data_IF_369129092155
#
_entry.id   IF_369129092155
#
_cell.length_a   1.000
_cell.length_b   1.000
_cell.length_c   1.000
_cell.angle_alpha   90.00
_cell.angle_beta   90.00
_cell.angle_gamma   90.00
#
_symmetry.space_group_name_H-M   'P 1'
#
loop_
_entity.id
_entity.type
_entity.pdbx_description
1 polymer ?
#
# COMPACT_ATOMS: atom_id res chain seq x y z
N UNK A 1 5.69 -34.08 -31.13
CA UNK A 1 4.89 -34.52 -30.24
C UNK A 1 4.87 -33.46 -29.50
N UNK A 2 4.06 -32.52 -29.26
CA UNK A 2 4.13 -31.17 -28.30
C UNK A 2 3.33 -32.11 -26.85
N UNK A 3 4.25 -31.96 -25.32
CA UNK A 3 3.98 -31.82 -24.71
C UNK A 3 3.06 -30.92 -24.22
N UNK A 4 1.47 -31.54 -23.54
CA UNK A 4 0.69 -30.47 -23.18
C UNK A 4 0.71 -29.78 -21.99
N UNK A 5 0.97 -28.49 -21.77
CA UNK A 5 1.35 -27.49 -20.55
C UNK A 5 -0.03 -27.71 -19.28
N UNK A 6 0.59 -29.19 -18.44
CA UNK A 6 0.01 -29.09 -17.60
C UNK A 6 0.44 -27.94 -16.15
N UNK A 7 -0.98 -27.67 -15.32
CA UNK A 7 -1.09 -26.59 -14.73
C UNK A 7 -1.23 -25.76 -15.17
N UNK A 8 -2.67 -25.18 -15.64
CA UNK A 8 -3.37 -23.82 -15.11
C UNK A 8 -3.84 -24.00 -13.98
N UNK A 9 -3.57 -23.32 -12.89
CA UNK A 9 -4.26 -23.12 -11.63
C UNK A 9 -5.64 -23.27 -11.44
N UNK A 10 -6.19 -24.14 -10.87
CA UNK A 10 -7.90 -24.07 -10.81
C UNK A 10 -7.96 -22.13 -10.26
N UNK A 11 -9.34 -22.12 -10.23
CA UNK A 11 -9.76 -20.62 -9.54
C UNK A 11 -9.42 -20.77 -8.36
N UNK A 12 -8.04 -20.30 -7.79
CA UNK A 12 -8.11 -19.57 -6.31
C UNK A 12 -9.00 -18.84 -6.12
N UNK A 13 -9.75 -19.24 -4.54
CA UNK A 13 -10.85 -18.41 -3.94
C UNK A 13 -10.60 -17.18 -4.02
N UNK A 14 -11.57 -16.54 -4.32
CA UNK A 14 -11.67 -14.92 -5.34
C UNK A 14 -11.21 -14.12 -3.79
N UNK A 15 -9.73 -14.44 -3.15
CA UNK A 15 -9.39 -13.16 -2.15
C UNK A 15 -8.87 -12.30 -2.87
N UNK A 16 -8.92 -10.83 -2.94
CA UNK A 16 -8.16 -9.62 -3.05
C UNK A 16 -6.43 -10.21 -3.00
N UNK A 17 -5.43 -9.04 -3.88
CA UNK A 17 -4.35 -9.43 -3.82
C UNK A 17 -3.77 -9.03 -2.56
N UNK A 18 -2.82 -9.69 -1.97
CA UNK A 18 -1.80 -9.38 -0.66
C UNK A 18 -1.65 -7.58 -0.93
N UNK A 19 -1.21 -6.52 0.03
CA UNK A 19 -0.81 -5.47 -0.23
C UNK A 19 0.41 -5.38 0.78
N UNK A 20 1.75 -5.01 -0.53
CA UNK A 20 2.90 -4.40 0.83
C UNK A 20 3.55 -3.22 0.27
N UNK A 21 3.69 -2.60 1.42
CA UNK A 21 4.77 -1.53 1.71
C UNK A 21 6.35 -1.90 1.96
N UNK A 22 6.80 -1.66 0.63
CA UNK A 22 8.16 -1.88 0.83
C UNK A 22 9.00 -0.38 0.77
N UNK A 23 10.27 -0.26 1.34
CA UNK A 23 10.90 0.92 1.52
C UNK A 23 12.05 0.36 2.17
N UNK A 24 13.49 0.88 2.00
CA UNK A 24 14.84 1.11 2.65
C UNK A 24 14.67 1.81 3.88
N UNK A 25 15.14 1.69 5.17
CA UNK A 25 15.62 2.60 6.39
C UNK A 25 15.85 3.98 6.00
N UNK A 26 16.07 4.50 6.89
CA UNK A 26 16.38 6.05 7.65
C UNK A 26 17.64 5.88 7.02
N UNK A 27 18.31 7.11 6.08
CA UNK A 27 19.67 7.26 5.98
C UNK A 27 20.24 6.09 5.21
N UNK A 28 19.10 5.59 4.43
CA UNK A 28 19.68 4.21 3.83
C UNK A 28 19.68 4.26 2.47
N UNK A 29 20.69 4.59 1.71
CA UNK A 29 20.30 4.33 -0.06
C UNK A 29 20.60 3.31 -0.75
N UNK A 30 20.47 2.24 0.45
CA UNK A 30 20.69 0.55 -0.67
C UNK A 30 19.68 0.38 -0.90
N UNK A 31 19.23 0.57 -2.20
CA UNK A 31 17.61 0.42 -2.69
C UNK A 31 17.68 -1.04 -3.79
N UNK A 32 18.97 -1.43 -3.71
CA UNK A 32 19.33 -2.44 -4.57
C UNK A 32 18.31 -3.83 -4.06
N UNK A 33 18.59 -4.17 -2.47
CA UNK A 33 18.03 -5.30 -1.99
C UNK A 33 16.54 -5.20 -2.16
N UNK A 34 15.93 -4.39 -2.03
CA UNK A 34 14.45 -4.38 -1.53
C UNK A 34 13.89 -4.09 -3.03
N UNK A 35 14.66 -3.21 -4.36
CA UNK A 35 14.37 -3.57 -5.62
C UNK A 35 14.22 -4.90 -6.43
N UNK A 36 14.91 -5.70 -5.77
CA UNK A 36 14.50 -7.57 -5.90
C UNK A 36 13.39 -7.35 -5.43
N UNK A 37 13.64 -7.93 -3.81
CA UNK A 37 12.49 -8.23 -3.13
C UNK A 37 11.21 -7.63 -3.62
N UNK A 38 10.54 -6.89 -3.94
CA UNK A 38 9.69 -6.57 -4.09
C UNK A 38 8.98 -6.45 -5.47
N UNK A 39 10.19 -6.50 -6.49
CA UNK A 39 9.91 -7.52 -8.20
C UNK A 39 8.73 -8.61 -8.07
N UNK A 40 9.71 -9.73 -7.41
CA UNK A 40 9.23 -11.18 -6.58
C UNK A 40 7.77 -11.05 -5.93
N UNK A 41 8.20 -10.35 -4.98
CA UNK A 41 6.60 -9.96 -4.24
C UNK A 41 5.33 -9.95 -5.36
N UNK A 42 5.80 -8.78 -6.25
CA UNK A 42 4.62 -8.55 -7.15
C UNK A 42 4.61 -9.61 -7.97
N UNK A 43 5.66 -10.63 -8.12
CA UNK A 43 5.85 -11.43 -9.28
C UNK A 43 4.32 -12.75 -8.47
N UNK A 44 4.70 -12.88 -7.10
CA UNK A 44 3.47 -13.55 -6.51
C UNK A 44 2.49 -13.20 -6.80
N UNK A 45 1.73 -12.14 -7.12
CA UNK A 45 0.40 -11.62 -7.17
C UNK A 45 0.03 -10.51 -6.36
N UNK A 46 1.35 -10.37 -5.65
CA UNK A 46 0.78 -8.89 -4.27
C UNK A 46 1.32 -7.46 -4.84
N UNK A 47 0.47 -6.28 -4.49
CA UNK A 47 0.69 -5.08 -5.22
C UNK A 47 1.57 -4.52 -3.92
N UNK A 48 2.26 -3.84 -4.31
CA UNK A 48 3.54 -3.36 -3.61
C UNK A 48 3.02 -1.81 -3.88
N UNK A 49 2.59 -1.29 -2.77
CA UNK A 49 3.01 0.18 -2.46
C UNK A 49 4.58 0.22 -1.99
N UNK A 50 5.39 0.90 -3.40
CA UNK A 50 7.03 1.13 -3.22
C UNK A 50 7.57 2.53 -2.49
N UNK A 51 8.07 2.68 -1.62
CA UNK A 51 8.43 4.17 -0.95
C UNK A 51 9.88 4.57 -1.18
N UNK A 52 10.51 3.47 -2.19
CA UNK A 52 11.88 3.93 -2.40
C UNK A 52 13.11 3.81 -1.03
N UNK A 53 14.14 5.00 -1.11
CA UNK A 53 14.99 4.82 0.25
C UNK A 53 14.78 5.95 1.13
N UNK A 54 15.53 5.90 1.88
CA UNK A 54 15.54 7.05 3.35
C UNK A 54 14.42 7.39 3.80
N UNK A 55 13.56 6.37 4.69
CA UNK A 55 12.22 6.40 5.11
C UNK A 55 12.19 6.14 6.61
N UNK A 56 11.53 7.00 7.24
CA UNK A 56 11.63 7.28 8.63
C UNK A 56 10.15 6.16 8.51
N UNK A 57 10.25 5.46 10.20
CA UNK A 57 9.48 4.92 10.99
C UNK A 57 8.24 5.18 10.35
N UNK A 58 7.72 6.79 10.66
CA UNK A 58 6.61 7.77 10.31
C UNK A 58 5.88 7.53 9.15
N UNK A 59 6.74 7.87 8.46
CA UNK A 59 6.55 7.99 6.61
C UNK A 59 6.04 5.99 6.48
N UNK A 60 6.69 5.48 6.70
CA UNK A 60 6.90 3.88 6.23
C UNK A 60 5.18 3.08 7.09
N UNK A 61 4.90 3.20 8.22
CA UNK A 61 3.96 3.05 9.51
C UNK A 61 2.71 3.84 8.50
N UNK A 62 2.51 5.01 8.32
CA UNK A 62 1.97 5.96 7.85
C UNK A 62 1.24 5.24 6.65
N UNK A 63 2.27 5.20 5.76
CA UNK A 63 1.63 4.53 4.61
C UNK A 63 1.05 3.15 4.82
N UNK A 64 1.60 2.28 5.35
CA UNK A 64 1.17 0.90 5.58
C UNK A 64 -0.33 0.84 5.91
N UNK A 65 -0.91 1.96 6.95
CA UNK A 65 -2.27 2.05 7.48
C UNK A 65 -2.87 2.97 6.44
N UNK A 66 -2.89 4.15 5.93
CA UNK A 66 -3.42 4.52 5.02
C UNK A 66 -4.03 3.78 3.71
N UNK A 67 -2.85 3.05 2.91
CA UNK A 67 -3.00 1.61 2.35
C UNK A 67 -3.53 0.74 2.72
N UNK A 68 -3.77 0.26 4.23
CA UNK A 68 -4.35 -0.67 4.47
C UNK A 68 -3.62 -1.91 4.09
N UNK A 69 -2.34 -2.15 4.79
CA UNK A 69 -1.21 -2.96 4.15
C UNK A 69 -1.27 -4.56 4.81
N UNK A 70 -1.22 -5.73 4.16
CA UNK A 70 -1.10 -6.73 5.21
C UNK A 70 0.18 -6.81 5.81
N UNK A 71 1.17 -6.40 4.88
CA UNK A 71 2.65 -6.61 5.42
C UNK A 71 3.50 -5.33 5.21
N UNK A 72 4.35 -4.95 5.37
CA UNK A 72 5.58 -4.14 5.69
C UNK A 72 7.11 -4.78 5.30
N UNK A 73 7.80 -4.86 4.00
CA UNK A 73 9.21 -5.45 3.49
C UNK A 73 10.03 -4.17 4.14
N UNK A 74 10.95 -4.39 4.41
CA UNK A 74 12.14 -3.37 4.77
C UNK A 74 13.96 -3.70 4.30
N UNK A 75 14.49 -3.14 3.85
CA UNK A 75 15.74 -3.53 3.55
C UNK A 75 16.29 -2.00 5.16
N UNK A 76 17.46 -2.92 5.75
CA UNK A 76 18.41 -1.84 6.16
C UNK A 76 19.96 -2.01 6.19
N UNK A 77 20.77 -1.26 5.78
CA UNK A 77 22.51 -1.85 5.74
C UNK A 77 23.53 -0.72 5.83
N UNK A 78 22.66 0.00 7.17
CA UNK A 78 23.36 1.19 7.33
C UNK A 78 23.21 1.12 8.85
N UNK A 79 23.04 -0.20 9.51
CA UNK A 79 22.95 0.36 10.99
C UNK A 79 21.69 0.75 11.71
N UNK A 80 21.46 1.10 13.41
CA UNK A 80 20.14 1.72 13.81
C UNK A 80 19.22 0.33 13.64
N UNK A 81 19.11 -0.46 13.02
CA UNK A 81 17.79 -1.50 12.87
C UNK A 81 17.31 -1.78 13.66
N UNK A 82 17.94 -2.30 14.32
CA UNK A 82 17.34 -2.28 16.05
C UNK A 82 16.32 -1.41 16.51
N UNK A 83 16.79 -0.24 17.05
CA UNK A 83 15.91 0.41 17.14
C UNK A 83 14.90 1.29 16.27
N UNK A 84 15.29 1.24 15.17
CA UNK A 84 14.46 1.31 13.44
C UNK A 84 12.78 0.15 13.76
N UNK A 85 13.53 -1.17 14.01
CA UNK A 85 12.45 -1.87 13.75
C UNK A 85 11.45 -1.81 15.04
N UNK A 86 11.69 -1.77 16.35
CA UNK A 86 11.45 -1.83 17.55
C UNK A 86 10.33 -0.56 17.92
N UNK A 87 11.15 0.77 17.28
CA UNK A 87 9.74 1.53 17.05
C UNK A 87 9.03 1.94 16.00
N UNK A 88 9.31 0.93 14.86
CA UNK A 88 8.14 0.65 13.99
C UNK A 88 6.91 -0.31 15.01
N UNK A 89 7.26 -1.13 15.60
CA UNK A 89 6.48 -2.32 15.64
C UNK A 89 5.57 -1.80 16.85
N UNK A 90 6.32 -0.37 17.87
CA UNK A 90 5.60 -0.13 18.71
C UNK A 90 4.74 1.10 18.50
N UNK A 91 4.87 1.95 17.27
CA UNK A 91 3.75 2.54 16.67
C UNK A 91 2.75 1.71 15.89
N UNK A 92 3.23 0.36 15.21
CA UNK A 92 1.66 -0.43 14.87
C UNK A 92 1.22 -0.58 16.20
N UNK A 93 1.53 -1.34 17.06
CA UNK A 93 0.55 -1.20 18.62
C UNK A 93 -0.23 -0.39 18.99
N UNK A 94 0.55 0.76 19.02
CA UNK A 94 -0.21 1.89 19.61
C UNK A 94 -1.41 2.31 18.68
N UNK A 95 -1.51 1.91 17.47
CA UNK A 95 -2.49 2.20 16.65
C UNK A 95 -3.10 1.11 16.16
N UNK A 96 -3.17 0.51 16.99
CA UNK A 96 -4.03 -1.10 17.18
C UNK A 96 -3.68 -1.81 15.56
N UNK A 97 -2.89 -1.69 14.71
CA UNK A 97 -2.32 -2.29 13.71
C UNK A 97 -1.05 -3.46 13.41
N UNK A 98 -1.17 -4.03 14.40
CA UNK A 98 -0.08 -5.37 14.79
C UNK A 98 -0.25 -6.48 14.35
N UNK A 99 -1.51 -6.53 13.41
CA UNK A 99 -1.98 -7.53 12.68
C UNK A 99 -0.88 -7.49 11.20
N UNK A 100 -0.11 -6.24 11.01
CA UNK A 100 0.22 -5.89 9.57
C UNK A 100 2.22 -6.25 9.76
N UNK A 101 2.28 -7.18 8.87
CA UNK A 101 3.35 -8.16 9.47
C UNK A 101 4.60 -7.72 8.73
N UNK A 102 5.57 -6.91 9.96
CA UNK A 102 6.96 -6.56 9.47
C UNK A 102 8.17 -7.67 9.31
N UNK A 103 8.42 -7.29 7.93
CA UNK A 103 9.71 -8.65 7.60
C UNK A 103 10.87 -7.01 7.39
N UNK A 104 12.01 -8.14 7.53
CA UNK A 104 13.48 -7.09 7.23
C UNK A 104 14.35 -8.29 6.12
N UNK A 105 15.48 -7.29 6.05
CA UNK A 105 16.71 -8.13 5.93
C UNK A 105 17.79 -6.89 5.77
N UNK A 106 19.05 -7.32 5.81
CA UNK A 106 19.95 -6.37 6.10
C UNK A 106 21.45 -6.94 5.80
N UNK A 107 21.43 -7.59 4.74
CA UNK A 107 22.11 -8.99 4.75
C UNK A 107 23.65 -9.64 6.09
N UNK A 108 24.43 -9.08 5.54
CA UNK A 108 25.14 -9.20 7.38
C UNK A 108 25.41 -8.46 8.13
N UNK A 109 24.26 -6.95 8.15
CA UNK A 109 24.49 -5.65 9.27
C UNK A 109 23.63 -6.42 10.18
N UNK A 110 22.69 -7.01 10.53
CA UNK A 110 22.03 -7.60 11.34
C UNK A 110 22.21 -9.11 11.82
N UNK A 111 23.33 -9.20 13.21
CA UNK A 111 23.80 -10.27 13.21
C UNK A 111 22.58 -11.37 13.73
N UNK A 112 22.64 -12.54 14.28
CA UNK A 112 21.99 -13.37 14.40
C UNK A 112 21.31 -13.57 15.90
N UNK A 113 21.78 -12.50 16.77
CA UNK A 113 21.73 -12.27 17.85
C UNK A 113 20.26 -11.23 17.93
N UNK A 114 20.84 -10.30 17.06
CA UNK A 114 19.85 -8.94 16.97
C UNK A 114 18.39 -9.29 16.53
N UNK A 115 18.59 -10.63 15.37
CA UNK A 115 17.10 -11.05 14.36
C UNK A 115 16.40 -11.58 15.26
N UNK A 116 17.16 -12.90 16.81
CA UNK A 116 16.61 -13.11 17.33
C UNK A 116 15.35 -11.98 18.15
N UNK A 117 16.46 -11.49 18.70
CA UNK A 117 15.64 -9.94 19.54
C UNK A 117 14.68 -9.19 18.85
N UNK A 118 14.55 -8.72 17.40
CA UNK A 118 13.92 -8.55 16.95
C UNK A 118 12.57 -9.32 16.84
N UNK A 119 12.68 -10.31 16.29
CA UNK A 119 11.55 -11.53 16.15
C UNK A 119 10.96 -11.41 17.84
N UNK A 120 12.15 -11.52 18.84
CA UNK A 120 10.75 -11.98 19.80
C UNK A 120 10.01 -10.51 20.21
N UNK A 121 10.57 -9.39 19.51
CA UNK A 121 10.04 -7.99 19.95
C UNK A 121 8.22 -8.14 19.08
N UNK A 122 8.67 -8.55 18.00
CA UNK A 122 7.37 -8.53 17.25
C UNK A 122 7.24 -8.28 15.66
N UNK A 123 8.92 -8.83 15.13
CA UNK A 123 9.04 -8.19 13.24
C UNK A 123 8.87 -10.21 13.39
N UNK A 124 8.10 -10.56 12.02
CA UNK A 124 7.71 -11.50 12.16
C UNK A 124 8.89 -12.61 11.27
N UNK A 125 9.04 -11.88 10.73
CA UNK A 125 10.58 -12.79 10.22
C UNK A 125 12.37 -11.23 9.30
N UNK A 126 13.14 -11.71 10.11
CA UNK A 126 14.21 -11.34 9.40
C UNK A 126 15.03 -12.09 8.82
N UNK A 127 15.35 -11.81 7.42
CA UNK A 127 16.03 -12.52 6.16
C UNK A 127 17.39 -12.34 6.59
N UNK A 128 18.66 -13.40 6.89
CA UNK A 128 20.00 -13.48 6.83
C UNK A 128 20.22 -13.99 5.69
N UNK A 129 21.57 -13.83 4.90
CA UNK A 129 21.89 -13.89 4.28
C UNK A 129 22.61 -16.03 3.61
N UNK A 130 22.67 -16.16 4.82
CA UNK A 130 22.56 -17.67 5.03
C UNK A 130 20.76 -18.11 4.55
N UNK A 131 19.59 -17.57 5.02
CA UNK A 131 18.41 -18.02 4.51
C UNK A 131 18.50 -18.09 3.06
N UNK A 132 18.87 -17.17 2.40
CA UNK A 132 18.95 -16.73 1.25
C UNK A 132 19.45 -17.98 0.07
N UNK A 133 20.78 -18.14 0.71
CA UNK A 133 21.59 -19.12 0.13
C UNK A 133 20.52 -20.86 0.34
N UNK A 134 20.59 -20.86 1.61
CA UNK A 134 19.76 -22.59 1.94
C UNK A 134 18.59 -22.77 0.81
N UNK A 135 17.57 -21.27 1.38
CA UNK A 135 16.24 -21.33 0.35
C UNK A 135 16.40 -20.99 -0.87
N UNK A 136 16.96 -20.08 -1.39
CA UNK A 136 16.76 -19.10 -2.87
C UNK A 136 16.03 -18.49 -2.31
N UNK A 137 16.24 -17.48 -3.33
CA UNK A 137 15.58 -15.75 -2.96
C UNK A 137 13.85 -16.34 -3.44
N UNK A 138 13.37 -17.17 -4.29
CA UNK A 138 11.92 -17.27 -4.68
C UNK A 138 11.42 -17.74 -3.82
N UNK A 139 11.70 -18.97 -2.74
CA UNK A 139 11.46 -19.63 -1.67
C UNK A 139 11.56 -18.89 -0.70
N UNK A 140 12.22 -18.17 0.04
CA UNK A 140 12.21 -16.87 0.56
C UNK A 140 11.28 -16.19 0.50
N UNK A 141 10.93 -15.54 -0.61
CA UNK A 141 9.57 -14.65 -1.02
C UNK A 141 8.25 -15.16 -0.94
N UNK A 142 8.20 -16.80 -1.28
CA UNK A 142 7.22 -17.63 -0.98
C UNK A 142 6.54 -17.65 0.70
N UNK A 143 7.97 -17.64 1.55
CA UNK A 143 7.25 -17.75 2.74
C UNK A 143 6.75 -16.00 3.18
N UNK A 144 7.34 -15.32 2.73
CA UNK A 144 7.10 -13.51 3.04
C UNK A 144 5.57 -13.78 3.08
N UNK A 145 5.32 -14.28 1.66
CA UNK A 145 3.79 -13.98 0.78
C UNK A 145 2.71 -15.18 2.03
N UNK A 146 3.28 -16.07 2.31
CA UNK A 146 2.56 -16.96 2.81
C UNK A 146 2.53 -17.08 4.54
N UNK A 147 3.06 -16.12 5.15
CA UNK A 147 3.23 -15.55 6.29
C UNK A 147 2.40 -14.17 6.25
N UNK A 148 1.96 -13.42 5.70
CA UNK A 148 1.13 -12.19 5.10
C UNK A 148 0.19 -12.61 5.10
N UNK A 149 -0.68 -13.74 3.91
CA UNK A 149 -1.17 -14.25 4.10
C UNK A 149 -2.35 -15.12 4.98
N UNK A 150 -1.55 -15.63 6.13
CA UNK A 150 -1.75 -16.64 7.31
C UNK A 150 -1.98 -15.35 8.47
N UNK A 151 -1.77 -14.60 8.32
CA UNK A 151 -2.15 -13.36 9.37
C UNK A 151 -3.09 -12.27 8.58
N UNK A 152 -3.80 -12.12 7.51
CA UNK A 152 -4.53 -11.38 7.45
C UNK A 152 -5.72 -11.41 7.97
N UNK A 153 -6.36 -10.42 8.42
CA UNK A 153 -7.73 -9.80 9.07
C UNK A 153 -8.20 -9.58 7.82
N UNK A 154 -9.49 -10.47 8.19
CA UNK A 154 -11.34 -10.48 7.34
C UNK A 154 -11.47 -8.58 6.99
N UNK A 155 -11.60 -8.03 5.51
CA UNK A 155 -11.92 -6.86 5.69
C UNK A 155 -12.94 -6.30 6.59
N UNK A 156 -12.45 -5.39 7.33
CA UNK A 156 -13.46 -4.29 8.30
C UNK A 156 -14.41 -3.66 7.75
N UNK A 157 -15.82 -3.60 7.85
CA UNK A 157 -16.87 -2.71 7.69
C UNK A 157 -16.60 -1.62 8.91
N UNK A 158 -15.98 -0.21 9.12
CA UNK A 158 -16.32 0.59 10.29
C UNK A 158 -17.37 0.99 9.99
N UNK A 159 -18.22 1.07 11.04
CA UNK A 159 -19.18 1.52 11.47
C UNK A 159 -19.54 3.24 11.22
N UNK A 160 -18.21 4.22 11.57
CA UNK A 160 -18.13 5.46 11.48
C UNK A 160 -16.91 5.27 11.06
N UNK A 161 -16.81 6.22 10.13
CA UNK A 161 -15.14 6.70 9.33
C UNK A 161 -15.20 8.64 9.90
N UNK A 162 -14.14 8.77 10.58
CA UNK A 162 -13.87 10.24 10.70
C UNK A 162 -12.31 10.75 9.80
N UNK A 163 -12.70 11.83 9.34
CA UNK A 163 -11.10 12.80 8.90
C UNK A 163 -9.86 12.45 9.34
N UNK A 164 -10.27 12.57 10.52
CA UNK A 164 -8.93 11.63 11.28
C UNK A 164 -8.24 10.35 11.65
N UNK A 165 -9.26 9.51 11.51
CA UNK A 165 -8.73 8.41 11.49
C UNK A 165 -8.74 7.42 9.79
N UNK A 166 -7.39 7.43 9.71
CA UNK A 166 -6.36 7.26 8.42
C UNK A 166 -6.58 5.77 8.28
N UNK A 167 -6.89 5.14 9.51
CA UNK A 167 -7.08 3.87 9.45
C UNK A 167 -8.47 3.24 8.92
N UNK A 168 -9.54 3.42 9.53
CA UNK A 168 -11.07 3.67 8.84
C UNK A 168 -11.41 3.91 8.14
N UNK A 169 -10.65 5.19 7.51
CA UNK A 169 -10.86 5.40 5.72
C UNK A 169 -9.81 4.38 5.31
N UNK A 170 -8.23 3.75 5.69
CA UNK A 170 -8.39 2.73 4.59
C UNK A 170 -9.07 1.22 4.43
N UNK A 171 -9.18 1.05 5.35
CA UNK A 171 -10.36 -0.30 5.72
C UNK A 171 -11.67 0.28 5.03
N UNK A 172 -11.92 0.83 5.30
CA UNK A 172 -13.22 1.33 3.98
C UNK A 172 -13.05 0.96 2.61
N UNK A 173 -12.27 1.99 2.49
CA UNK A 173 -12.07 2.09 1.23
C UNK A 173 -11.32 0.60 0.46
N UNK A 174 -11.13 -0.11 1.52
CA UNK A 174 -10.91 -1.83 1.02
C UNK A 174 -11.91 -2.52 1.14
N UNK A 175 -12.73 -2.28 1.87
CA UNK A 175 -14.41 -2.91 2.15
C UNK A 175 -15.23 -2.68 0.16
N UNK A 176 -14.97 -1.37 -0.22
CA UNK A 176 -15.16 -0.84 -1.44
C UNK A 176 -14.36 -1.30 -2.31
N UNK A 177 -13.11 -1.89 -2.16
CA UNK A 177 -12.41 -2.42 -3.12
C UNK A 177 -12.42 -3.72 -3.71
N UNK A 178 -12.91 -4.53 -2.45
CA UNK A 178 -13.11 -6.06 -2.30
C UNK A 178 -14.03 -6.41 -2.31
N UNK A 179 -15.38 -5.47 -2.66
CA UNK A 179 -16.73 -5.76 -2.85
C UNK A 179 -17.03 -6.36 -1.21
N UNK A 180 -16.76 -5.84 -0.26
CA UNK A 180 -17.77 -6.79 1.14
C UNK A 180 -18.47 -6.00 1.44
N UNK A 181 -18.81 -5.15 0.64
CA UNK A 181 -20.42 -4.26 0.93
C UNK A 181 -21.68 -5.20 0.33
N UNK A 182 -22.52 -5.59 0.92
CA UNK A 182 -23.64 -5.91 0.45
C UNK A 182 -24.48 -4.62 -0.38
N UNK A 183 -24.71 -5.00 -1.90
CA UNK A 183 -25.01 -4.43 -2.80
C UNK A 183 -26.46 -3.48 -2.36
N UNK A 184 -27.11 -4.24 -1.07
CA UNK A 184 -28.52 -2.77 -0.70
C UNK A 184 -27.84 -2.07 0.82
N UNK A 185 -26.33 -2.49 1.25
CA UNK A 185 -25.89 -1.96 1.80
C UNK A 185 -25.12 -0.52 0.99
N UNK A 186 -24.67 -0.82 0.21
CA UNK A 186 -23.74 0.10 -1.12
C UNK A 186 -24.39 1.22 -1.58
N UNK A 187 -25.80 0.97 -1.85
CA UNK A 187 -26.27 2.15 -2.46
C UNK A 187 -27.26 2.79 -1.63
N UNK A 188 -27.20 2.72 -0.20
CA UNK A 188 -27.71 3.08 0.86
C UNK A 188 -26.86 4.36 0.79
N UNK A 189 -25.09 3.85 1.26
CA UNK A 189 -23.86 4.37 1.37
C UNK A 189 -24.10 5.46 0.28
N UNK A 190 -24.02 5.15 -0.97
CA UNK A 190 -23.60 5.74 -2.30
C UNK A 190 -24.62 7.29 -2.13
N UNK A 191 -25.65 6.88 -0.98
CA UNK A 191 -26.78 8.06 -1.51
C UNK A 191 -26.45 9.40 -0.13
N UNK A 192 -25.85 8.42 1.19
CA UNK A 192 -25.49 9.45 2.03
C UNK A 192 -24.07 9.97 1.40
N UNK A 193 -23.15 9.13 1.17
CA UNK A 193 -21.88 10.03 0.40
C UNK A 193 -21.98 11.23 -0.49
N UNK A 194 -23.36 10.98 -1.40
CA UNK A 194 -23.56 12.04 -2.53
C UNK A 194 -23.75 13.20 -1.88
N UNK A 195 -25.14 13.10 -0.65
CA UNK A 195 -25.50 14.20 0.19
C UNK A 195 -24.74 15.06 1.06
N UNK A 196 -23.37 14.21 1.27
CA UNK A 196 -22.96 14.80 2.47
C UNK A 196 -21.48 15.69 1.60
N UNK A 197 -20.93 14.72 0.63
CA UNK A 197 -19.71 15.45 -0.04
C UNK A 197 -20.60 16.10 -1.39
N UNK A 198 -21.43 16.88 -1.82
CA UNK A 198 -21.77 17.53 -3.06
C UNK A 198 -21.19 18.73 -3.30
N UNK A 199 -20.53 19.43 -2.03
CA UNK A 199 -19.67 20.79 -2.75
C UNK A 199 -18.18 20.38 -2.47
N UNK A 200 -17.36 19.10 -2.31
CA UNK A 200 -15.86 18.85 -2.35
C UNK A 200 -15.65 19.05 -3.61
N UNK A 201 -15.14 19.62 -4.65
CA UNK A 201 -14.41 19.65 -5.91
C UNK A 201 -13.18 17.90 -5.82
N UNK A 202 -13.42 17.59 -7.25
CA UNK A 202 -12.78 16.66 -7.41
C UNK A 202 -11.75 16.73 -8.67
N UNK A 203 -10.44 16.65 -8.87
CA UNK A 203 -9.46 16.78 -10.06
C UNK A 203 -9.34 15.45 -10.59
N UNK A 204 -9.36 15.40 -11.47
CA UNK A 204 -8.97 14.15 -12.11
C UNK A 204 -7.49 14.69 -13.13
N UNK A 205 -6.54 14.03 -12.93
CA UNK A 205 -5.18 14.37 -13.50
C UNK A 205 -4.89 12.87 -14.23
N UNK A 206 -5.07 13.16 -15.91
CA UNK A 206 -4.66 11.94 -16.94
C UNK A 206 -3.53 12.27 -17.84
N UNK A 207 -2.97 11.50 -18.05
CA UNK A 207 -1.90 12.04 -19.60
C UNK A 207 -1.83 10.33 -19.81
N UNK A 208 -0.62 10.36 -20.56
CA UNK A 208 0.36 8.89 -21.10
C UNK A 208 1.21 8.76 -19.99
N UNK A 209 1.76 7.50 -20.29
CA UNK A 209 2.50 7.06 -18.90
C UNK A 209 4.15 7.48 -18.81
N UNK A 210 4.58 8.18 -17.63
CA UNK A 210 6.06 8.63 -18.10
C UNK A 210 5.81 10.11 -18.23
N UNK A 211 4.49 10.69 -18.31
CA UNK A 211 4.42 12.23 -18.39
C UNK A 211 4.87 13.04 -17.25
N UNK A 212 5.07 12.17 -15.89
CA UNK A 212 5.06 13.00 -14.73
C UNK A 212 3.62 13.65 -13.73
N UNK A 213 3.04 12.55 -14.47
CA UNK A 213 1.35 13.54 -13.66
C UNK A 213 1.52 13.38 -11.97
N UNK A 214 2.29 12.28 -11.39
CA UNK A 214 2.72 12.11 -10.41
C UNK A 214 3.48 13.26 -9.50
N UNK A 215 4.32 13.58 -10.00
CA UNK A 215 5.32 15.02 -10.01
C UNK A 215 4.04 16.19 -10.02
N UNK A 216 3.73 16.27 -11.31
CA UNK A 216 2.76 17.20 -11.11
C UNK A 216 1.62 17.45 -10.18
N UNK A 217 1.20 16.56 -9.45
CA UNK A 217 0.13 16.06 -8.54
C UNK A 217 1.04 16.25 -7.07
N UNK A 218 1.94 15.89 -6.97
CA UNK A 218 2.72 16.61 -5.36
C UNK A 218 3.10 17.84 -5.48
N UNK A 219 3.61 18.74 -6.48
CA UNK A 219 3.68 19.77 -7.04
C UNK A 219 2.81 20.89 -6.66
N UNK A 220 1.73 20.36 -7.18
CA UNK A 220 -0.13 20.78 -6.74
C UNK A 220 -0.53 20.50 -5.60
N UNK A 221 -0.21 19.66 -4.61
CA UNK A 221 -0.38 19.21 -3.65
C UNK A 221 0.58 20.18 -2.90
N UNK A 222 1.50 20.67 -2.71
CA UNK A 222 2.61 21.52 -2.58
C UNK A 222 2.48 22.96 -1.70
N UNK A 223 1.64 23.31 -2.99
CA UNK A 223 1.04 25.12 -3.71
C UNK A 223 -0.31 24.75 -3.04
N UNK A 224 -1.42 24.13 -2.82
CA UNK A 224 -2.13 24.02 -1.83
C UNK A 224 -1.82 23.98 -0.48
N UNK A 225 -0.91 23.12 0.38
CA UNK A 225 -0.57 22.96 1.21
C UNK A 225 0.34 24.69 2.34
N UNK A 226 0.64 25.02 1.28
CA UNK A 226 1.76 26.20 1.31
C UNK A 226 0.29 27.54 1.52
N UNK A 227 -0.48 27.53 0.55
CA UNK A 227 -1.10 28.95 0.37
C UNK A 227 -2.72 28.40 1.08
N UNK A 228 -2.88 27.35 1.42
CA UNK A 228 -3.77 27.26 2.30
C UNK A 228 -3.94 26.40 3.63
N UNK A 229 -3.86 26.55 5.00
CA UNK A 229 -2.81 26.38 6.12
C UNK A 229 -3.64 25.29 6.90
N UNK A 230 -5.13 25.21 6.13
CA UNK A 230 -5.80 24.07 6.94
C UNK A 230 -6.81 23.05 5.65
N UNK A 231 -6.42 23.59 4.77
CA UNK A 231 -7.22 22.85 3.73
C UNK A 231 -6.24 21.19 3.94
N UNK A 232 -7.31 20.43 3.68
CA UNK A 232 -7.28 18.56 4.04
C UNK A 232 -7.32 18.42 2.42
N UNK A 233 -6.24 17.36 1.66
CA UNK A 233 -6.70 17.16 0.23
C UNK A 233 -6.58 15.58 0.62
N UNK A 234 -7.61 14.49 -0.01
CA UNK A 234 -7.24 13.20 -0.56
C UNK A 234 -6.61 12.70 -1.93
N UNK A 235 -5.80 11.83 -1.90
CA UNK A 235 -5.37 11.55 -3.34
C UNK A 235 -5.62 10.23 -3.54
N UNK A 236 -6.47 10.02 -4.84
CA UNK A 236 -6.31 8.67 -5.00
C UNK A 236 -5.70 8.14 -6.74
N UNK A 237 -4.39 7.58 -6.20
CA UNK A 237 -3.67 7.31 -7.45
C UNK A 237 -3.84 5.61 -8.10
N UNK A 238 -4.15 5.72 -9.30
CA UNK A 238 -4.57 4.56 -9.96
C UNK A 238 -3.29 3.88 -10.85
N UNK A 239 -2.45 2.71 -10.71
CA UNK A 239 -1.76 2.08 -11.82
C UNK A 239 -1.97 0.95 -11.99
N UNK A 240 -1.82 0.41 -13.25
CA UNK A 240 -1.87 -1.13 -14.12
C UNK A 240 -1.44 -2.33 -13.29
N UNK A 241 -2.11 -3.29 -13.45
CA UNK A 241 -2.17 -4.36 -12.49
C UNK A 241 -1.37 -4.92 -13.70
N UNK A 242 -0.19 -5.82 -13.66
CA UNK A 242 0.03 -6.79 -14.51
C UNK A 242 -0.76 -8.39 -14.92
N UNK A 243 -0.88 -8.34 -15.59
CA UNK A 243 -1.74 -9.67 -16.64
C UNK A 243 -1.48 -10.50 -16.46
N UNK A 244 0.10 -10.77 -16.50
CA UNK A 244 0.71 -12.34 -16.33
C UNK A 244 0.87 -12.83 -14.47
N UNK A 245 0.69 -11.69 -14.04
CA UNK A 245 1.30 -12.09 -12.08
C UNK A 245 -0.49 -12.27 -11.48
N UNK A 246 -0.77 -10.91 -11.83
CA UNK A 246 -2.12 -10.25 -11.07
C UNK A 246 -1.54 -9.22 -9.94
N UNK A 247 -0.45 -9.04 -9.68
CA UNK A 247 0.24 -7.92 -8.97
C UNK A 247 0.11 -7.20 -9.46
N UNK A 248 0.45 -6.00 -8.67
CA UNK A 248 0.89 -4.36 -8.95
C UNK A 248 2.13 -3.66 -8.54
N UNK A 249 2.36 -2.79 -9.40
CA UNK A 249 3.83 -1.72 -8.94
C UNK A 249 2.56 -0.02 -8.56
N UNK A 250 2.37 -0.29 -7.31
CA UNK A 250 1.93 1.22 -7.17
C UNK A 250 2.70 1.95 -6.55
N UNK A 251 3.12 2.69 -7.78
CA UNK A 251 4.52 3.49 -8.09
C UNK A 251 4.65 5.23 -7.76
N UNK A 252 3.18 5.52 -7.94
CA UNK A 252 2.46 7.02 -7.72
C UNK A 252 3.25 7.55 -6.39
N UNK A 253 3.06 6.86 -5.25
CA UNK A 253 3.03 7.40 -4.06
C UNK A 253 4.81 7.68 -3.52
N UNK A 254 5.94 6.94 -4.41
CA UNK A 254 7.30 7.34 -4.38
C UNK A 254 7.48 8.90 -4.56
N UNK A 255 6.57 9.25 -5.46
CA UNK A 255 6.66 10.68 -6.09
C UNK A 255 6.96 12.02 -5.26
N UNK A 256 5.79 11.55 -4.44
CA UNK A 256 4.91 12.63 -3.79
C UNK A 256 5.79 13.18 -2.16
N UNK A 257 6.18 14.07 -2.21
CA UNK A 257 7.11 14.02 -1.23
C UNK A 257 5.80 14.89 0.35
N UNK A 258 5.05 15.58 -0.45
CA UNK A 258 3.50 16.00 0.46
C UNK A 258 3.10 15.65 1.22
N UNK A 259 3.10 14.39 0.72
CA UNK A 259 2.58 13.35 1.90
C UNK A 259 3.07 13.02 3.61
N UNK A 260 4.21 13.87 3.73
CA UNK A 260 4.39 13.80 4.88
C UNK A 260 3.51 14.57 5.78
N UNK A 261 3.13 15.80 4.67
CA UNK A 261 1.84 16.71 5.88
C UNK A 261 0.39 15.54 6.42
N UNK A 262 0.08 15.45 7.77
CA UNK A 262 -1.03 14.91 8.26
C UNK A 262 -2.34 15.66 7.74
N UNK A 263 -2.42 16.49 7.04
CA UNK A 263 -3.43 17.34 6.36
C UNK A 263 -3.27 16.58 4.83
N UNK A 264 -2.93 15.39 4.31
CA UNK A 264 -2.91 15.10 3.10
C UNK A 264 -3.14 13.19 3.51
N UNK A 265 -4.17 12.54 2.63
CA UNK A 265 -4.18 10.91 2.89
C UNK A 265 -4.25 10.96 1.29
N UNK A 266 -3.35 9.47 1.68
CA UNK A 266 -3.46 9.27 -0.42
C UNK A 266 -3.62 7.78 -0.02
N UNK A 267 -4.24 6.82 -1.63
CA UNK A 267 -4.92 5.44 -1.62
C UNK A 267 -3.83 5.42 -2.53
N UNK A 268 -3.17 3.95 -2.85
CA UNK A 268 -2.60 3.74 -4.02
C UNK A 268 -3.72 2.37 -4.44
N UNK A 269 -4.23 2.45 -5.38
CA UNK A 269 -5.10 1.52 -6.29
C UNK A 269 -4.59 1.07 -7.42
N UNK A 270 -4.93 -0.38 -7.94
CA UNK A 270 -4.63 -0.85 -8.93
C UNK A 270 -5.90 -1.50 -9.92
N UNK A 271 -5.69 -1.21 -11.17
CA UNK A 271 -6.89 -1.20 -12.10
C UNK A 271 -7.37 -2.64 -11.42
N UNK A 272 -6.76 -3.51 -11.19
CA UNK A 272 -7.51 -5.46 -11.21
C UNK A 272 -7.89 -5.78 -12.69
N UNK A 273 -8.14 -7.05 -12.83
CA UNK A 273 -8.51 -7.51 -14.19
C UNK A 273 -9.73 -7.33 -14.83
N UNK A 274 -10.67 -6.54 -13.91
CA UNK A 274 -12.08 -6.38 -14.33
C UNK A 274 -11.89 -5.14 -14.39
N UNK A 275 -11.58 -4.98 -15.78
CA UNK A 275 -11.89 -2.96 -16.32
C UNK A 275 -13.44 -2.05 -15.85
N UNK A 276 -14.52 -2.64 -15.95
CA UNK A 276 -15.47 -1.98 -15.95
C UNK A 276 -16.10 -2.10 -14.25
N UNK A 277 -15.40 -2.80 -13.46
CA UNK A 277 -15.44 -2.68 -12.05
C UNK A 277 -14.83 -1.49 -11.25
N UNK A 278 -13.77 -1.38 -11.89
CA UNK A 278 -12.42 -0.57 -11.24
C UNK A 278 -13.12 1.11 -11.52
N UNK A 279 -14.01 1.07 -13.03
CA UNK A 279 -14.59 2.52 -12.81
C UNK A 279 -15.55 3.04 -11.79
N UNK A 280 -16.69 1.82 -11.40
CA UNK A 280 -17.58 1.96 -10.64
C UNK A 280 -17.27 2.13 -8.94
N UNK A 281 -16.31 1.20 -9.03
CA UNK A 281 -15.25 1.33 -7.24
C UNK A 281 -14.67 2.32 -6.90
N UNK A 282 -14.02 2.96 -8.19
CA UNK A 282 -13.69 4.36 -8.00
C UNK A 282 -14.32 5.54 -8.04
N UNK A 283 -15.95 5.58 -8.09
CA UNK A 283 -16.69 6.43 -8.21
C UNK A 283 -17.12 6.42 -6.39
N UNK A 284 -17.13 5.08 -6.20
CA UNK A 284 -17.91 4.76 -4.60
C UNK A 284 -16.98 5.36 -3.63
N UNK A 285 -15.43 5.02 -4.34
CA UNK A 285 -14.08 5.57 -3.12
C UNK A 285 -13.98 6.89 -3.50
N UNK A 286 -14.18 7.82 -4.48
CA UNK A 286 -14.21 8.96 -4.85
C UNK A 286 -15.78 9.85 -3.73
N UNK A 287 -16.43 8.92 -4.40
CA UNK A 287 -18.01 9.75 -3.21
C UNK A 287 -17.53 9.58 -1.59
N UNK A 288 -17.25 8.26 -0.99
CA UNK A 288 -16.87 8.11 0.26
C UNK A 288 -15.71 8.96 0.36
N UNK A 289 -14.65 9.34 -0.28
CA UNK A 289 -13.60 10.34 0.46
C UNK A 289 -14.44 12.25 0.89
N UNK A 290 -15.28 12.25 -0.25
CA UNK A 290 -15.67 13.48 -0.55
C UNK A 290 -16.89 13.82 1.13
N UNK A 291 -17.62 12.33 1.27
CA UNK A 291 -18.31 12.67 2.21
C UNK A 291 -17.92 12.81 3.50
N UNK A 292 -16.39 12.44 3.86
CA UNK A 292 -15.60 12.73 4.66
C UNK A 292 -15.56 14.13 5.30
N UNK A 293 -15.65 15.08 4.27
CA UNK A 293 -15.26 16.87 4.63
C UNK A 293 -13.65 17.13 3.97
N UNK A 294 -13.01 15.93 3.52
CA UNK A 294 -11.66 16.84 2.59
C UNK A 294 -12.50 18.27 1.82
N UNK A 295 -11.67 18.94 1.63
CA UNK A 295 -11.59 20.19 1.04
C UNK A 295 -11.68 20.27 -0.72
N UNK A 296 -10.47 19.08 -1.02
CA UNK A 296 -10.46 18.64 -2.58
C UNK A 296 -10.23 17.12 -2.53
N UNK A 297 -10.42 16.12 -3.49
CA UNK A 297 -9.90 14.98 -3.86
C UNK A 297 -9.40 15.02 -5.13
N UNK A 298 -8.15 14.78 -5.17
CA UNK A 298 -7.67 14.18 -6.42
C UNK A 298 -7.27 12.88 -6.45
N UNK A 299 -7.55 12.81 -8.55
CA UNK A 299 -7.45 11.41 -8.83
C UNK A 299 -6.41 11.52 -9.83
N UNK A 300 -5.26 10.72 -9.78
CA UNK A 300 -4.29 10.12 -10.91
C UNK A 300 -5.06 9.19 -11.46
N UNK A 301 -4.94 8.96 -12.18
CA UNK A 301 -5.16 7.75 -13.71
C UNK A 301 -4.02 6.65 -14.09
N UNK A 302 -4.12 5.75 -14.01
CA UNK A 302 -2.91 4.80 -14.73
C UNK A 302 -2.59 5.84 -16.28
N UNK A 303 -1.41 5.38 -16.50
CA UNK A 303 -0.88 6.17 -18.00
C UNK A 303 -1.77 5.45 -19.20
N UNK A 304 -2.29 6.54 -19.85
CA UNK A 304 -3.41 6.13 -21.05
C UNK A 304 -2.96 6.10 -22.41
N UNK A 305 -3.19 5.49 -22.65
CA UNK A 305 -2.74 5.40 -24.66
C UNK A 305 -3.17 6.85 -25.59
N UNK A 306 -2.75 6.77 -26.71
CA UNK A 306 -3.69 7.79 -27.43
C UNK A 306 -5.13 7.31 -27.30
#
# INVERSE_FOLDING_TARGET
>A
MSTPAANVPSPQTETSPLRFVTAASLFDGHDAAINIMRRLIQGQGAEVIHLGHNRSVEDVVRAALQEDADAIALSSYQGGHVEYFKYMVDMLRERGASHIRVFGGGGGTITPEEIRELQDYGVERIYHPNDGMHMGLVAMIEDVVRRAEAARQPVEKPHQVDLSNEIAIGAMLSAIEESALEESELTHLRKQWQLAGGKTPVIGITGTGGAGKSSVTDELLNRFLASFPDMRIAVISVDPTRRRTGGALLGDRIRMNSLRSKRVFMRSMATRRQHMATNVVLKDCIAFLKSLGYDMVIVETAGIGQ
#
